data_IF_482580261716
#
_entry.id   IF_482580261716
#
_cell.length_a   1.000
_cell.length_b   1.000
_cell.length_c   1.000
_cell.angle_alpha   90.00
_cell.angle_beta   90.00
_cell.angle_gamma   90.00
#
_symmetry.space_group_name_H-M   'P 1'
#
loop_
_entity.id
_entity.type
_entity.pdbx_description
1 polymer ?
#
# COMPACT_ATOMS: atom_id res chain seq x y z
N UNK A 1 -2.87 -21.58 -13.30
CA UNK A 1 -2.23 -21.06 -12.79
C UNK A 1 -1.11 -20.94 -13.60
N UNK A 2 -0.99 -19.04 -13.31
CA UNK A 2 0.19 -18.38 -14.22
C UNK A 2 1.56 -18.57 -13.46
N UNK A 3 2.57 -19.13 -14.09
CA UNK A 3 3.71 -19.24 -14.05
C UNK A 3 4.79 -18.39 -13.85
N UNK A 4 5.31 -17.68 -12.81
CA UNK A 4 6.07 -16.62 -12.24
C UNK A 4 7.67 -16.65 -12.21
N UNK A 5 8.16 -17.83 -12.58
CA UNK A 5 9.10 -18.44 -12.46
C UNK A 5 10.32 -17.41 -12.66
N UNK A 6 10.12 -17.05 -14.36
CA UNK A 6 10.85 -15.54 -15.04
C UNK A 6 10.22 -14.52 -14.93
N UNK A 7 9.29 -13.90 -13.84
CA UNK A 7 9.08 -12.78 -13.46
C UNK A 7 10.49 -12.02 -12.42
N UNK A 8 10.64 -10.89 -12.74
CA UNK A 8 11.65 -9.46 -12.08
C UNK A 8 10.88 -9.84 -10.95
N UNK A 9 12.06 -9.47 -9.79
CA UNK A 9 11.42 -8.72 -8.51
C UNK A 9 11.36 -7.38 -8.57
N UNK A 10 10.27 -7.23 -7.69
CA UNK A 10 10.12 -5.77 -8.15
C UNK A 10 10.35 -5.13 -6.89
N UNK A 11 11.43 -4.00 -6.50
CA UNK A 11 12.05 -3.39 -5.50
C UNK A 11 11.12 -1.78 -5.84
N UNK A 12 10.56 -1.19 -4.81
CA UNK A 12 10.22 0.00 -4.73
C UNK A 12 11.59 1.10 -5.11
N UNK A 13 11.20 2.15 -4.88
CA UNK A 13 12.56 2.96 -4.99
C UNK A 13 12.23 4.05 -4.20
N UNK A 14 13.54 4.91 -3.43
CA UNK A 14 13.82 5.68 -2.29
C UNK A 14 14.10 6.94 -3.88
N UNK A 15 13.21 8.08 -2.70
CA UNK A 15 13.49 9.05 -3.38
C UNK A 15 14.71 9.39 -4.04
N UNK A 16 15.95 8.96 -3.77
CA UNK A 16 16.94 9.49 -4.22
C UNK A 16 17.64 7.87 -5.32
N UNK A 17 16.59 7.02 -5.74
CA UNK A 17 17.32 5.75 -6.56
C UNK A 17 17.13 4.83 -6.32
N UNK A 18 17.53 4.91 -5.16
CA UNK A 18 18.09 3.57 -4.47
C UNK A 18 16.80 2.56 -3.82
N UNK A 19 17.25 1.14 -4.28
CA UNK A 19 16.47 0.20 -3.68
C UNK A 19 15.35 -0.07 -2.39
N UNK A 20 14.37 0.38 -2.02
CA UNK A 20 13.83 -0.03 -0.87
C UNK A 20 13.18 -0.86 -0.85
N UNK A 21 13.59 -2.05 0.13
CA UNK A 21 12.69 -3.60 0.52
C UNK A 21 11.91 -3.30 1.56
N UNK A 22 10.83 -2.83 0.81
CA UNK A 22 9.79 -2.60 1.79
C UNK A 22 8.35 -3.56 2.18
N UNK A 23 8.35 -3.98 1.84
CA UNK A 23 7.26 -5.41 1.66
C UNK A 23 7.61 -6.16 2.69
N UNK A 24 7.31 -6.47 3.99
CA UNK A 24 7.46 -7.05 4.61
C UNK A 24 6.54 -8.59 4.70
N UNK A 25 5.48 -8.52 3.71
CA UNK A 25 4.18 -9.52 3.89
C UNK A 25 4.34 -10.48 2.56
N UNK A 26 4.45 -9.87 1.21
CA UNK A 26 4.87 -10.22 0.11
C UNK A 26 5.87 -10.24 -0.43
N UNK A 27 6.03 -11.27 -1.35
CA UNK A 27 6.81 -10.59 -2.56
C UNK A 27 6.70 -10.42 -3.54
N UNK A 28 6.87 -9.65 -4.42
CA UNK A 28 6.26 -8.85 -5.31
C UNK A 28 7.10 -8.97 -7.00
N UNK A 29 6.42 -9.30 -7.68
CA UNK A 29 7.49 -9.71 -9.18
C UNK A 29 6.53 -9.49 -10.19
N UNK A 30 7.10 -8.11 -11.42
CA UNK A 30 6.17 -8.22 -12.79
C UNK A 30 6.89 -9.17 -13.98
N UNK A 31 5.49 -8.93 -15.09
CA UNK A 31 6.12 -9.86 -15.53
C UNK A 31 7.11 -9.14 -17.01
N UNK A 32 7.81 -9.81 -17.60
CA UNK A 32 8.57 -9.27 -18.43
C UNK A 32 7.92 -7.95 -19.45
N UNK A 33 6.69 -7.68 -19.56
CA UNK A 33 6.69 -6.68 -20.22
C UNK A 33 5.84 -5.39 -19.81
N UNK A 34 6.31 -5.44 -18.03
CA UNK A 34 5.98 -4.56 -17.51
C UNK A 34 4.41 -4.15 -16.89
N UNK A 35 3.73 -4.88 -16.90
CA UNK A 35 2.28 -4.76 -17.29
C UNK A 35 1.62 -5.27 -15.89
N UNK A 36 2.02 -6.28 -15.11
CA UNK A 36 1.10 -7.43 -14.94
C UNK A 36 2.27 -7.65 -13.43
N UNK A 37 1.72 -7.33 -12.13
CA UNK A 37 2.29 -7.19 -10.96
C UNK A 37 1.61 -8.79 -10.14
N UNK A 38 2.78 -9.44 -9.53
CA UNK A 38 2.18 -10.79 -8.89
C UNK A 38 2.60 -10.45 -7.70
N UNK A 39 1.77 -9.72 -6.33
CA UNK A 39 1.82 -10.22 -5.18
C UNK A 39 1.56 -11.48 -4.44
N UNK A 40 3.10 -12.17 -4.12
CA UNK A 40 3.11 -13.12 -3.36
C UNK A 40 2.86 -13.26 -1.83
N UNK A 41 1.83 -13.41 -1.21
CA UNK A 41 1.78 -13.38 0.10
C UNK A 41 2.80 -14.41 0.88
N UNK A 42 4.30 -14.08 0.39
CA UNK A 42 5.57 -15.18 1.50
C UNK A 42 6.41 -14.11 0.25
N UNK A 43 7.80 -14.50 1.50
CA UNK A 43 8.92 -14.04 1.46
C UNK A 43 9.18 -14.87 0.80
N UNK A 44 9.93 -14.62 -0.47
CA UNK A 44 11.41 -15.65 -0.93
C UNK A 44 12.41 -14.43 -0.14
N UNK A 45 12.88 -15.85 0.30
CA UNK A 45 14.50 -15.29 1.14
C UNK A 45 15.88 -14.62 -0.54
N UNK A 46 15.25 -14.97 -1.33
CA UNK A 46 16.24 -14.54 -2.90
C UNK A 46 15.93 -13.45 -2.87
N UNK A 47 14.55 -12.74 -2.46
CA UNK A 47 14.18 -11.41 -2.55
C UNK A 47 15.20 -10.70 -1.23
N UNK A 48 14.69 -10.91 -0.20
CA UNK A 48 15.53 -10.50 0.99
C UNK A 48 16.37 -11.40 1.71
N UNK A 49 17.83 -11.54 1.16
CA UNK A 49 18.48 -12.78 1.40
C UNK A 49 19.27 -12.19 2.91
N UNK A 50 19.25 -11.01 3.39
CA UNK A 50 19.57 -10.81 4.51
C UNK A 50 18.14 -10.60 5.62
N UNK A 51 17.72 -10.39 5.33
CA UNK A 51 16.28 -10.56 6.46
C UNK A 51 15.75 -11.26 7.37
N UNK A 52 16.00 -12.11 7.73
CA UNK A 52 14.64 -13.19 8.24
C UNK A 52 13.77 -12.63 8.98
N UNK A 53 12.56 -12.30 8.31
CA UNK A 53 11.14 -11.70 8.85
C UNK A 53 10.40 -13.26 9.56
N UNK A 54 10.28 -13.60 10.65
CA UNK A 54 9.40 -14.11 11.30
C UNK A 54 8.20 -13.64 10.87
N UNK A 55 7.14 -13.46 9.85
CA UNK A 55 5.51 -12.99 10.23
C UNK A 55 5.37 -14.74 10.64
N UNK A 56 4.15 -14.21 11.42
CA UNK A 56 3.26 -15.48 11.65
C UNK A 56 2.09 -15.62 10.62
N UNK A 57 2.00 -16.89 10.47
CA UNK A 57 1.44 -17.29 8.67
C UNK A 57 -0.39 -16.66 8.70
N UNK A 58 -0.89 -16.40 10.13
CA UNK A 58 -2.23 -15.79 10.74
C UNK A 58 -2.56 -14.47 9.80
N UNK A 59 -0.85 -13.64 9.98
CA UNK A 59 -0.70 -12.56 9.47
C UNK A 59 -0.87 -12.75 7.78
N UNK A 60 0.05 -13.37 7.35
CA UNK A 60 0.36 -13.33 6.01
C UNK A 60 -1.07 -13.92 5.43
N UNK A 61 -1.86 -14.58 5.99
CA UNK A 61 -3.12 -14.90 5.51
C UNK A 61 -4.23 -13.66 5.48
N UNK A 62 -4.21 -12.81 6.76
CA UNK A 62 -5.00 -11.94 7.25
C UNK A 62 -4.87 -10.54 5.80
N UNK A 63 -3.46 -10.50 5.21
CA UNK A 63 -3.65 -9.33 4.44
C UNK A 63 -3.50 -9.87 3.49
N UNK A 64 -3.81 -10.85 2.86
CA UNK A 64 -3.79 -11.26 1.64
C UNK A 64 -5.33 -11.42 1.77
N UNK A 65 -6.21 -11.29 2.30
CA UNK A 65 -7.66 -11.95 2.27
C UNK A 65 -8.30 -10.34 2.24
N UNK A 66 -7.52 -9.96 2.75
CA UNK A 66 -7.58 -8.08 3.17
C UNK A 66 -7.64 -7.23 2.02
N UNK A 67 -6.23 -7.87 1.37
CA UNK A 67 -5.87 -7.00 -0.05
C UNK A 67 -6.77 -7.47 -1.61
N UNK A 68 -7.19 -8.81 -1.64
CA UNK A 68 -8.01 -9.18 -2.20
C UNK A 68 -9.57 -8.80 -2.18
N UNK A 69 -10.31 -8.49 -0.69
CA UNK A 69 -11.02 -7.84 -0.43
C UNK A 69 -11.50 -6.29 -1.26
N UNK A 70 -10.47 -5.14 -0.75
CA UNK A 70 -10.16 -4.34 -1.27
C UNK A 70 -9.91 -4.28 -2.43
N UNK A 71 -9.41 -5.10 -3.30
CA UNK A 71 -8.98 -4.80 -4.76
C UNK A 71 -10.50 -5.23 -5.70
N UNK A 72 -11.64 -6.42 -4.89
CA UNK A 72 -12.89 -6.93 -5.58
C UNK A 72 -13.69 -5.26 -5.11
N UNK A 73 -13.88 -5.06 -3.95
CA UNK A 73 -14.85 -3.88 -3.64
C UNK A 73 -14.85 -2.66 -4.18
N UNK A 74 -13.28 -2.22 -4.18
CA UNK A 74 -12.96 -0.94 -4.92
C UNK A 74 -12.69 -1.49 -6.23
N UNK A 75 -12.93 -1.85 -6.74
CA UNK A 75 -12.63 -2.28 -8.51
C UNK A 75 -13.25 -1.18 -9.47
N UNK A 76 -14.34 -0.66 -8.85
CA UNK A 76 -14.81 0.69 -9.89
C UNK A 76 -13.95 1.96 -9.60
N UNK A 77 -13.40 2.03 -8.74
CA UNK A 77 -12.31 2.62 -8.75
C UNK A 77 -11.41 3.01 -9.61
N UNK A 78 -11.15 4.39 -10.05
CA UNK A 78 -9.96 4.72 -11.06
C UNK A 78 -8.45 4.56 -10.48
N UNK A 79 -8.53 4.79 -9.23
CA UNK A 79 -7.66 4.66 -8.33
C UNK A 79 -6.66 3.02 -7.95
N UNK A 80 -8.14 1.96 -7.94
CA UNK A 80 -7.27 0.89 -7.85
C UNK A 80 -7.19 0.18 -8.94
N UNK A 81 -5.97 -0.74 -9.12
CA UNK A 81 -5.70 -1.54 -9.97
C UNK A 81 -6.59 -2.39 -11.24
N UNK A 82 -5.99 -2.62 -12.04
CA UNK A 82 -7.40 -3.81 -12.39
C UNK A 82 -6.74 -5.20 -11.27
N UNK A 83 -7.90 -5.72 -11.37
CA UNK A 83 -7.46 -7.05 -10.39
C UNK A 83 -7.74 -8.51 -12.10
N UNK A 84 -6.68 -9.18 -12.23
CA UNK A 84 -6.83 -9.92 -13.22
C UNK A 84 -6.98 -11.70 -12.82
N UNK A 85 -6.42 -11.73 -11.79
CA UNK A 85 -6.61 -13.03 -10.96
C UNK A 85 -6.23 -13.29 -9.87
N UNK A 86 -6.68 -14.06 -9.02
CA UNK A 86 -6.05 -14.60 -7.80
C UNK A 86 -6.32 -16.39 -7.49
N UNK A 87 -4.96 -16.95 -6.84
CA UNK A 87 -4.50 -18.03 -6.57
C UNK A 87 -4.53 -18.21 -5.34
N UNK A 88 -5.45 -18.51 -4.82
CA UNK A 88 -5.96 -18.69 -3.08
C UNK A 88 -4.72 -19.68 -2.43
N UNK A 89 -4.85 -20.43 -2.84
CA UNK A 89 -3.81 -21.94 -2.65
C UNK A 89 -2.75 -21.56 -2.39
N UNK A 90 -2.06 -20.56 -3.22
CA UNK A 90 -0.55 -20.21 -3.22
C UNK A 90 -0.43 -18.64 -2.42
N UNK A 91 -1.79 -18.61 -2.03
CA UNK A 91 -1.85 -16.74 -1.66
C UNK A 91 -1.17 -15.59 -2.95
N UNK A 92 -1.51 -15.82 -4.16
CA UNK A 92 -0.85 -14.53 -5.17
C UNK A 92 -2.31 -13.91 -5.33
N UNK A 93 -1.85 -12.84 -5.79
CA UNK A 93 -2.52 -11.61 -6.47
C UNK A 93 -2.14 -10.69 -7.69
N UNK A 94 -2.62 -11.04 -8.77
CA UNK A 94 -2.03 -11.16 -9.92
C UNK A 94 -2.66 -9.30 -10.45
N UNK A 95 -2.26 -8.31 -10.72
CA UNK A 95 -3.12 -6.90 -10.59
C UNK A 95 -2.46 -6.18 -11.65
N UNK A 96 -2.74 -5.67 -12.43
CA UNK A 96 -2.46 -4.03 -13.12
C UNK A 96 -1.09 -3.64 -12.57
N UNK A 97 -0.63 -3.26 -13.64
CA UNK A 97 0.88 -2.64 -13.51
C UNK A 97 1.51 -1.80 -14.33
N UNK A 98 2.49 -0.71 -13.78
CA UNK A 98 2.87 0.29 -14.46
C UNK A 98 4.67 0.28 -14.01
N UNK A 99 5.41 0.69 -14.80
CA UNK A 99 7.06 0.70 -13.81
C UNK A 99 6.96 2.14 -13.30
N UNK A 100 6.12 2.86 -13.96
CA UNK A 100 5.94 4.80 -13.70
C UNK A 100 5.09 4.56 -12.72
N UNK A 101 6.19 5.21 -11.35
CA UNK A 101 5.57 5.24 -9.86
C UNK A 101 5.26 6.87 -9.95
N UNK A 102 4.74 7.45 -8.61
CA UNK A 102 4.32 8.67 -8.68
C UNK A 102 5.94 9.49 -7.82
N UNK A 103 6.22 8.55 -7.32
CA UNK A 103 7.38 8.96 -6.93
C UNK A 103 8.55 9.54 -7.61
N UNK A 104 8.72 8.54 -9.18
CA UNK A 104 9.64 9.21 -9.85
C UNK A 104 9.11 10.53 -10.70
N UNK A 105 7.24 10.70 -10.57
CA UNK A 105 7.16 12.02 -11.10
C UNK A 105 7.46 13.08 -10.66
N UNK A 106 7.61 13.16 -9.46
CA UNK A 106 7.45 14.26 -8.01
C UNK A 106 9.08 14.15 -7.74
N UNK A 107 10.06 13.11 -8.19
CA UNK A 107 11.25 13.63 -7.80
C UNK A 107 11.96 13.45 -8.97
N UNK A 108 11.71 13.79 -10.37
CA UNK A 108 12.48 13.92 -11.31
C UNK A 108 12.57 15.14 -11.86
N UNK A 109 13.65 15.94 -11.73
CA UNK A 109 13.15 17.56 -12.39
C UNK A 109 12.96 17.84 -14.10
N UNK A 110 11.84 19.06 -13.80
CA UNK A 110 11.34 19.03 -15.25
C UNK A 110 9.64 18.08 -15.64
N UNK A 111 9.87 17.09 -14.80
CA UNK A 111 8.02 16.53 -14.31
C UNK A 111 7.27 17.04 -13.96
N UNK A 112 6.00 17.15 -13.75
CA UNK A 112 4.85 17.76 -13.43
C UNK A 112 3.34 17.13 -13.24
N UNK A 113 3.52 16.71 -12.15
CA UNK A 113 1.90 15.79 -11.50
C UNK A 113 0.48 16.40 -12.28
N UNK A 114 0.35 17.70 -12.50
CA UNK A 114 -1.10 18.47 -12.98
C UNK A 114 -0.89 18.17 -14.29
N UNK A 115 -0.01 17.79 -14.99
CA UNK A 115 0.70 17.28 -16.47
C UNK A 115 0.27 16.36 -16.93
N UNK A 116 0.79 15.27 -15.80
CA UNK A 116 1.19 13.88 -16.58
C UNK A 116 -0.31 13.05 -15.74
N UNK A 117 -0.83 13.40 -15.09
CA UNK A 117 -2.05 12.53 -14.52
C UNK A 117 -2.70 13.80 -14.34
N UNK A 118 -3.36 14.52 -15.14
CA UNK A 118 -4.85 15.69 -14.80
C UNK A 118 -5.56 14.58 -14.66
N UNK A 119 -6.37 15.97 -13.24
CA UNK A 119 -7.30 15.44 -12.70
C UNK A 119 -6.67 14.29 -11.16
N UNK A 120 -5.61 13.84 -11.30
CA UNK A 120 -4.98 13.48 -10.27
C UNK A 120 -5.56 13.56 -8.64
N UNK A 121 -6.26 15.16 -8.27
CA UNK A 121 -6.79 15.42 -7.10
C UNK A 121 -8.23 15.00 -6.95
N UNK A 122 -8.78 14.80 -7.71
CA UNK A 122 -10.48 14.18 -7.92
C UNK A 122 -10.20 12.68 -7.79
N UNK A 123 -8.84 12.05 -8.43
CA UNK A 123 -9.08 11.01 -8.18
C UNK A 123 -8.50 10.30 -7.00
N UNK A 124 -7.86 11.13 -6.13
CA UNK A 124 -7.59 11.15 -5.25
C UNK A 124 -8.81 10.98 -3.84
N UNK A 125 -9.73 12.23 -4.26
CA UNK A 125 -11.01 12.65 -3.63
C UNK A 125 -11.59 11.33 -3.33
N UNK A 126 -12.07 11.23 -4.57
CA UNK A 126 -12.71 9.34 -4.83
C UNK A 126 -12.07 8.62 -4.12
N UNK A 127 -11.06 8.22 -4.10
CA UNK A 127 -10.48 7.51 -3.13
C UNK A 127 -10.62 7.33 -2.04
N UNK A 128 -10.05 8.65 -1.20
CA UNK A 128 -10.37 8.87 0.16
C UNK A 128 -12.06 8.48 0.29
N UNK A 129 -12.94 9.32 0.10
CA UNK A 129 -14.65 9.37 -0.35
C UNK A 129 -14.76 7.50 0.18
N UNK A 130 -14.33 6.83 -0.79
CA UNK A 130 -14.79 5.54 -0.88
C UNK A 130 -13.99 4.60 -0.24
N UNK A 131 -13.05 4.81 0.19
CA UNK A 131 -12.56 4.09 1.34
C UNK A 131 -13.14 3.96 2.59
N UNK A 132 -13.33 6.07 2.68
CA UNK A 132 -13.82 5.96 4.12
C UNK A 132 -15.58 5.20 3.96
N UNK A 133 -16.59 5.39 2.91
CA UNK A 133 -17.39 5.04 3.10
C UNK A 133 -17.33 3.40 2.75
N UNK A 134 -16.56 2.59 2.50
CA UNK A 134 -16.65 1.23 2.81
C UNK A 134 -15.49 0.61 3.88
N UNK A 135 -15.31 1.78 4.91
CA UNK A 135 -14.39 1.15 5.92
C UNK A 135 -13.55 0.80 5.40
N UNK A 136 -12.02 1.23 4.61
CA UNK A 136 -11.27 1.12 3.90
C UNK A 136 -10.26 2.27 4.25
N UNK A 137 -9.12 1.72 4.90
CA UNK A 137 -7.73 2.64 5.37
C UNK A 137 -6.65 2.27 4.86
N UNK A 138 -6.11 3.22 3.87
CA UNK A 138 -5.03 3.19 3.20
C UNK A 138 -4.00 3.67 3.89
N UNK A 139 -3.24 2.87 4.73
CA UNK A 139 -1.87 3.58 5.83
C UNK A 139 -0.68 3.92 5.16
N UNK A 140 -0.80 3.08 3.97
CA UNK A 140 0.47 3.75 3.24
C UNK A 140 -0.08 4.62 1.83
N UNK A 141 0.79 5.95 2.35
CA UNK A 141 0.45 6.65 1.14
C UNK A 141 1.76 7.71 0.64
N UNK A 142 2.77 6.69 0.53
CA UNK A 142 3.90 7.22 0.13
C UNK A 142 3.85 7.29 -1.42
N UNK A 143 4.45 8.22 -1.79
CA UNK A 143 4.38 8.08 -3.37
C UNK A 143 4.91 7.25 -4.10
N UNK A 144 5.56 6.29 -3.76
CA UNK A 144 5.84 4.96 -4.35
C UNK A 144 4.92 3.72 -3.68
N UNK A 145 4.05 3.89 -3.43
CA UNK A 145 2.67 3.19 -3.27
C UNK A 145 1.81 3.62 -4.50
N UNK A 146 2.08 4.25 -5.31
CA UNK A 146 0.96 4.76 -6.52
C UNK A 146 2.09 4.34 -7.65
N UNK A 147 1.42 3.78 -8.69
CA UNK A 147 2.02 4.33 -10.38
C UNK A 147 0.97 4.78 -11.08
N UNK A 148 1.53 5.23 -12.55
CA UNK A 148 0.33 5.64 -13.20
C UNK A 148 0.38 4.80 -14.44
N UNK A 149 -0.93 4.41 -14.37
CA UNK A 149 -1.15 3.64 -15.68
C UNK A 149 -0.96 4.32 -16.89
N UNK A 150 -0.90 3.01 -18.24
CA UNK A 150 -0.75 3.60 -19.57
C UNK A 150 -2.00 4.72 -19.71
N UNK A 151 -3.17 4.85 -19.01
CA UNK A 151 -4.22 5.72 -19.79
C UNK A 151 -3.99 6.89 -18.84
N UNK A 152 -3.02 7.58 -17.96
CA UNK A 152 -2.65 8.14 -17.15
C UNK A 152 -3.81 8.21 -15.92
N UNK A 153 -3.99 7.50 -15.08
CA UNK A 153 -4.37 7.27 -13.96
C UNK A 153 -3.68 6.87 -13.08
N UNK A 154 -3.71 7.73 -11.98
CA UNK A 154 -3.14 7.07 -10.64
C UNK A 154 -3.49 5.57 -10.09
N UNK A 155 -3.15 4.92 -9.80
CA UNK A 155 -3.38 3.53 -9.44
C UNK A 155 -2.25 2.72 -7.92
N UNK A 156 -3.24 2.36 -6.93
CA UNK A 156 -2.64 2.31 -5.67
C UNK A 156 -1.72 0.57 -5.76
N UNK A 157 -0.94 0.16 -5.15
CA UNK A 157 0.04 -0.61 -4.99
C UNK A 157 0.14 -0.42 -3.29
N UNK A 158 0.54 -2.13 -2.74
CA UNK A 158 0.78 -2.47 -1.42
C UNK A 158 -0.80 -1.81 -0.42
N UNK A 159 -1.76 -2.51 -1.17
CA UNK A 159 -2.99 -2.67 -0.67
C UNK A 159 -3.28 -3.51 0.49
N UNK A 160 -2.33 -3.82 1.50
CA UNK A 160 -2.12 -4.95 2.72
C UNK A 160 -2.23 -3.78 3.82
N UNK A 161 -1.71 -2.83 2.71
CA UNK A 161 -1.79 -1.38 3.99
C UNK A 161 -3.71 -1.13 4.03
N UNK A 162 -4.27 -1.83 3.66
CA UNK A 162 -5.81 -1.10 3.59
C UNK A 162 -6.51 -1.90 4.56
N UNK A 163 -7.06 -0.99 5.63
CA UNK A 163 -7.52 -1.82 6.68
C UNK A 163 -8.99 -1.34 7.02
N UNK A 164 -9.66 -2.17 7.33
CA UNK A 164 -11.42 -2.07 7.09
C UNK A 164 -11.45 -1.00 8.65
N UNK A 165 -11.92 0.14 8.20
CA UNK A 165 -11.80 1.07 9.32
C UNK A 165 -12.98 0.97 10.64
N UNK A 166 -14.06 -0.48 10.66
CA UNK A 166 -14.57 -0.65 11.57
C UNK A 166 -13.95 -1.85 12.66
N UNK A 167 -12.78 -2.75 12.26
CA UNK A 167 -11.75 -2.71 13.00
C UNK A 167 -11.33 -2.19 13.97
N UNK A 168 -12.19 -1.53 15.16
CA UNK A 168 -11.40 -1.02 16.66
C UNK A 168 -10.76 -1.58 17.18
N UNK A 169 -10.56 -2.69 16.94
CA UNK A 169 -9.71 -3.14 17.98
C UNK A 169 -8.54 -4.22 17.30
N UNK A 170 -7.54 -4.19 16.79
CA UNK A 170 -6.42 -5.16 16.46
C UNK A 170 -5.61 -5.59 17.77
N UNK A 171 -5.64 -6.92 17.51
CA UNK A 171 -4.47 -7.12 18.48
C UNK A 171 -2.80 -6.56 18.28
N UNK A 172 -2.24 -5.90 19.69
CA UNK A 172 -0.83 -5.19 19.29
C UNK A 172 -0.01 -5.98 18.56
N UNK A 173 0.16 -7.41 18.75
CA UNK A 173 0.99 -7.88 18.30
C UNK A 173 1.07 -8.43 16.27
N UNK A 174 -0.25 -7.74 15.94
CA UNK A 174 -0.30 -7.79 14.43
C UNK A 174 0.18 -6.06 14.09
N UNK A 175 -0.06 -5.48 14.62
CA UNK A 175 0.26 -4.03 14.36
C UNK A 175 1.71 -3.85 14.45
N UNK A 176 1.95 -4.94 15.56
CA UNK A 176 4.01 -4.65 15.64
C UNK A 176 4.50 -5.60 14.19
N UNK A 177 3.25 -6.92 14.04
CA UNK A 177 4.16 -7.31 13.01
C UNK A 177 4.11 -6.10 11.23
N UNK A 178 3.16 -5.74 11.27
CA UNK A 178 2.89 -4.37 10.18
C UNK A 178 3.99 -3.06 10.01
N UNK A 179 4.03 -2.63 11.52
CA UNK A 179 4.96 -1.43 11.48
C UNK A 179 6.63 -1.84 12.22
N UNK A 180 6.91 -2.89 12.62
CA UNK A 180 7.80 -3.59 12.94
C UNK A 180 7.79 -3.62 14.28
N UNK A 181 9.14 -3.89 15.32
CA UNK A 181 8.82 -3.71 16.99
C UNK A 181 9.59 -1.83 17.01
N UNK A 182 10.30 -1.29 16.39
CA UNK A 182 10.34 -0.16 16.48
C UNK A 182 9.33 0.82 16.28
N UNK A 183 9.04 1.04 15.18
CA UNK A 183 7.98 1.32 14.71
C UNK A 183 6.45 1.30 15.36
N UNK A 184 6.23 -0.20 15.96
CA UNK A 184 5.30 0.35 17.42
C UNK A 184 5.50 1.42 18.09
N UNK A 185 6.80 1.40 19.10
CA UNK A 185 7.10 1.91 19.95
C UNK A 185 6.89 3.73 19.78
N UNK A 186 7.32 3.77 18.27
CA UNK A 186 7.05 5.32 17.85
C UNK A 186 5.48 6.36 17.69
N UNK A 187 4.88 5.47 18.18
CA UNK A 187 3.53 5.49 18.34
C UNK A 187 2.61 5.07 19.55
N UNK A 188 1.96 6.22 20.38
CA UNK A 188 1.94 6.12 21.85
C UNK A 188 0.34 5.04 21.07
N UNK A 189 0.38 3.54 21.31
CA UNK A 189 -0.33 3.02 21.02
C UNK A 189 -1.78 3.02 22.07
N UNK A 190 -2.63 3.57 22.46
CA UNK A 190 -3.45 3.12 23.18
C UNK A 190 -3.62 2.26 23.01
N UNK A 191 -3.83 0.84 24.19
CA UNK A 191 -4.68 -0.23 24.04
C UNK A 191 -5.97 0.09 25.33
N UNK A 192 -6.93 -0.60 25.02
CA UNK A 192 -8.00 -0.69 25.73
C UNK A 192 -7.74 -1.54 27.03
N UNK A 193 -8.45 -2.05 28.17
CA UNK A 193 -8.28 -3.07 29.28
C UNK A 193 -8.21 -4.44 28.69
N UNK A 194 -8.14 -4.70 27.40
CA UNK A 194 -8.04 -5.98 27.02
C UNK A 194 -6.45 -6.24 26.21
N UNK A 195 -5.72 -5.03 25.74
CA UNK A 195 -4.86 -5.02 25.62
C UNK A 195 -4.71 -5.09 23.67
N UNK A 196 -6.15 -4.90 22.90
CA UNK A 196 -6.24 -4.06 21.49
C UNK A 196 -5.85 -2.95 21.64
N UNK A 197 -5.89 -2.65 20.39
CA UNK A 197 -5.11 -1.47 19.89
C UNK A 197 -6.67 -0.85 19.17
N UNK A 198 -7.09 0.87 19.64
CA UNK A 198 -7.94 1.25 19.36
C UNK A 198 -7.37 2.12 17.65
N UNK A 199 -7.96 1.32 16.92
CA UNK A 199 -7.64 1.18 15.41
C UNK A 199 -7.40 2.61 14.44
N UNK A 200 -8.51 3.45 15.50
CA UNK A 200 -8.93 4.92 14.36
C UNK A 200 -8.18 6.00 15.25
N UNK A 201 -7.79 5.81 16.09
CA UNK A 201 -6.51 6.21 16.81
C UNK A 201 -5.21 6.45 16.47
N UNK A 202 -4.76 4.79 16.15
CA UNK A 202 -3.64 4.48 15.59
C UNK A 202 -3.63 5.13 13.90
N UNK A 203 -4.25 4.99 13.42
CA UNK A 203 -4.49 5.24 11.82
C UNK A 203 -4.92 7.10 11.60
N UNK A 204 -5.06 7.65 12.73
CA UNK A 204 -5.25 9.02 12.75
C UNK A 204 -3.98 9.81 13.05
N UNK A 205 -3.15 9.17 14.12
CA UNK A 205 -1.61 9.07 14.54
C UNK A 205 -0.95 9.47 13.54
N UNK A 206 -0.81 7.99 12.16
CA UNK A 206 0.19 7.34 11.86
C UNK A 206 -0.29 8.14 10.37
N UNK A 207 -1.27 8.69 9.61
CA UNK A 207 -1.46 9.17 8.98
C UNK A 207 -0.85 10.57 9.17
N UNK A 208 -1.24 11.36 9.83
CA UNK A 208 -1.03 12.76 10.51
C UNK A 208 0.07 12.91 10.25
N UNK A 209 1.16 12.11 10.96
CA UNK A 209 2.83 11.88 10.67
C UNK A 209 3.19 12.08 9.16
N UNK A 210 2.32 10.55 8.56
CA UNK A 210 2.93 10.54 7.47
C UNK A 210 2.66 11.34 6.34
N UNK A 211 1.71 12.28 6.37
CA UNK A 211 1.54 13.53 5.55
C UNK A 211 2.03 14.85 5.79
N UNK A 212 3.03 14.62 6.88
CA UNK A 212 3.60 15.78 7.86
C UNK A 212 5.42 15.61 7.41
N UNK A 213 5.79 14.37 6.68
CA UNK A 213 6.88 13.89 6.51
C UNK A 213 7.24 14.87 4.59
N UNK A 214 7.86 16.05 4.67
CA UNK A 214 8.23 16.33 3.07
C UNK A 214 9.00 15.72 2.51
N UNK A 215 10.11 14.83 3.14
CA UNK A 215 11.60 14.28 2.57
C UNK A 215 10.46 12.71 1.60
N UNK A 216 9.56 12.52 1.45
CA UNK A 216 9.00 10.97 1.19
C UNK A 216 8.11 11.41 -0.09
N UNK A 217 7.72 13.24 0.06
CA UNK A 217 6.19 13.28 -0.94
C UNK A 217 5.25 12.92 -0.77
N UNK A 218 4.34 13.05 0.38
CA UNK A 218 3.73 12.38 0.93
C UNK A 218 2.77 13.53 1.52
N UNK A 219 3.21 14.61 1.67
CA UNK A 219 2.08 15.71 1.65
C UNK A 219 1.69 16.33 0.36
N UNK A 220 2.14 16.19 -0.63
CA UNK A 220 1.14 15.90 -1.65
C UNK A 220 -0.42 15.53 -1.47
N UNK A 221 -0.73 15.09 -0.57
CA UNK A 221 -2.40 14.27 -0.39
C UNK A 221 -2.65 15.13 0.49
N UNK A 222 -1.63 15.52 1.01
CA UNK A 222 -2.63 16.10 2.90
C UNK A 222 -3.70 17.06 2.85
N UNK A 223 -3.75 18.47 1.86
CA UNK A 223 -4.93 19.06 1.66
C UNK A 223 -6.14 18.19 1.39
N UNK A 224 -5.75 17.81 0.60
CA UNK A 224 -7.05 16.16 -0.38
C UNK A 224 -7.49 15.49 0.96
N UNK A 225 -6.79 15.20 1.97
CA UNK A 225 -7.06 14.02 3.24
C UNK A 225 -7.90 15.05 3.97
N UNK A 226 -7.23 16.08 4.30
CA UNK A 226 -7.80 16.96 5.23
C UNK A 226 -9.06 17.36 5.07
N UNK A 227 -9.50 17.73 3.46
CA UNK A 227 -10.88 18.25 3.13
C UNK A 227 -12.28 17.00 3.16
N UNK A 228 -11.80 15.48 3.20
CA UNK A 228 -12.19 14.22 2.84
C UNK A 228 -12.62 14.09 4.75
N UNK A 229 -11.73 14.13 5.61
CA UNK A 229 -11.62 13.16 6.70
C UNK A 229 -11.91 14.28 7.79
N UNK A 230 -11.76 16.08 7.93
CA UNK A 230 -12.21 17.23 8.46
C UNK A 230 -14.10 17.49 8.44
N UNK A 231 -14.26 17.17 7.51
CA UNK A 231 -15.98 16.90 7.16
C UNK A 231 -16.58 15.64 7.72
#
# INVERSE_FOLDING_TARGET
MIDISNWDYYHKLNPNGTPYPSNLLYTPRVNPEQTVMCAHYCIDPAYRPKETILVPQELVDWFFERDVKFLKELSHLKTTPMLYDVDYDNRKIFIEWNKETLSQVLFTPGRDLDTEVPNWKEQMKDFFISTKENNFWKVSLYPNCFFISKDGQLKTIDNYAVIPYEERFIERKIIEGIIGKDGAYRFDLSTDEKGFIDFKKFFEITITKHLQEKSWGNTVFADIFEEVYND
#
